data_IF_705124745189
#
_entry.id   IF_705124745189
#
_cell.length_a   1.000
_cell.length_b   1.000
_cell.length_c   1.000
_cell.angle_alpha   90.00
_cell.angle_beta   90.00
_cell.angle_gamma   90.00
#
_symmetry.space_group_name_H-M   'P 1'
#
loop_
_entity.id
_entity.type
_entity.pdbx_description
1 polymer ?
#
# COMPACT_ATOMS: atom_id res chain seq x y z
N UNK A 1 -12.54 -9.58 -12.51
CA UNK A 1 -11.44 -9.67 -12.33
C UNK A 1 -10.06 -8.94 -12.18
N UNK A 2 -10.10 -7.92 -12.75
CA UNK A 2 -8.91 -6.58 -12.34
C UNK A 2 -8.86 -6.13 -10.46
N UNK A 3 -10.46 -5.95 -10.05
CA UNK A 3 -9.92 -4.86 -9.26
C UNK A 3 -10.72 -6.36 -7.65
N UNK A 4 -10.29 -7.40 -8.66
CA UNK A 4 -10.38 -8.46 -6.98
C UNK A 4 -8.63 -8.70 -6.75
N UNK A 5 -7.96 -8.25 -7.90
CA UNK A 5 -6.97 -8.80 -7.17
C UNK A 5 -5.95 -7.43 -6.53
N UNK A 6 -6.98 -5.92 -7.16
CA UNK A 6 -6.38 -4.84 -6.77
C UNK A 6 -6.73 -4.69 -5.09
N UNK A 7 -7.97 -4.99 -4.75
CA UNK A 7 -8.44 -5.46 -3.20
C UNK A 7 -7.75 -6.01 -2.36
N UNK A 8 -7.39 -7.15 -3.29
CA UNK A 8 -6.36 -8.10 -2.06
C UNK A 8 -4.63 -7.12 -2.06
N UNK A 9 -3.99 -6.28 -3.24
CA UNK A 9 -2.80 -5.69 -3.16
C UNK A 9 -3.30 -4.72 -1.88
N UNK A 10 -4.26 -3.57 -2.04
CA UNK A 10 -4.21 -2.40 -1.31
C UNK A 10 -4.61 -3.01 -0.10
N UNK A 11 -5.48 -4.58 0.43
CA UNK A 11 -5.53 -4.73 2.18
C UNK A 11 -4.52 -5.35 2.38
N UNK A 12 -3.89 -5.96 1.69
CA UNK A 12 -2.18 -6.12 2.02
C UNK A 12 -0.99 -5.43 2.44
N UNK A 13 -1.31 -4.12 1.50
CA UNK A 13 -0.59 -3.33 1.97
C UNK A 13 -0.89 -2.06 2.93
N UNK A 14 -2.25 -1.62 3.09
CA UNK A 14 -2.81 -0.99 4.30
C UNK A 14 -3.06 -1.46 5.85
N UNK A 15 -3.13 -2.51 5.34
CA UNK A 15 -3.13 -3.50 6.80
C UNK A 15 -2.06 -2.86 7.74
N UNK A 16 -2.47 -3.13 9.22
CA UNK A 16 -1.78 -2.75 10.11
C UNK A 16 -0.51 -1.38 9.80
N UNK A 17 -1.12 -0.56 8.99
CA UNK A 17 -0.57 0.50 8.97
C UNK A 17 -0.91 1.71 10.19
N UNK A 18 0.59 2.04 10.74
CA UNK A 18 0.66 3.10 11.66
C UNK A 18 0.26 4.48 11.23
N UNK A 19 -0.47 5.69 10.78
CA UNK A 19 -0.39 7.16 10.45
C UNK A 19 0.81 7.25 11.52
N UNK A 20 2.29 7.86 10.77
CA UNK A 20 3.02 8.77 11.93
C UNK A 20 3.63 9.71 10.69
N UNK A 21 4.17 10.86 10.76
CA UNK A 21 4.38 11.98 10.01
C UNK A 21 5.80 11.22 10.11
N UNK A 22 6.14 11.52 8.84
CA UNK A 22 7.72 11.33 8.46
C UNK A 22 8.20 12.00 7.54
N UNK A 23 9.49 12.69 7.64
CA UNK A 23 9.86 12.97 6.48
C UNK A 23 10.04 12.28 5.81
N UNK A 24 9.40 12.68 4.36
CA UNK A 24 9.71 12.07 3.12
C UNK A 24 10.10 13.13 1.29
N UNK A 25 10.97 14.16 1.68
CA UNK A 25 11.40 14.99 0.99
C UNK A 25 12.45 14.31 0.24
N UNK A 26 13.17 13.37 0.79
CA UNK A 26 14.48 12.56 -0.19
C UNK A 26 13.69 11.29 -1.13
N UNK A 27 12.85 10.90 -0.07
CA UNK A 27 12.27 9.67 -1.28
C UNK A 27 11.54 10.18 -2.34
N UNK A 28 10.94 11.20 -2.17
CA UNK A 28 9.91 12.06 -2.90
C UNK A 28 11.08 12.70 -4.28
N UNK A 29 11.83 13.14 -4.05
CA UNK A 29 13.12 13.57 -4.77
C UNK A 29 13.86 12.27 -6.00
N UNK A 30 13.83 11.19 -5.09
CA UNK A 30 14.09 9.92 -5.90
C UNK A 30 12.92 9.26 -6.86
N UNK A 31 13.33 9.18 -8.38
CA UNK A 31 12.54 8.75 -9.53
C UNK A 31 13.15 6.74 -9.25
N UNK A 32 13.87 6.79 -8.56
CA UNK A 32 13.88 5.14 -8.20
C UNK A 32 13.76 4.85 -6.61
N UNK A 33 12.42 4.47 -6.36
CA UNK A 33 12.42 3.59 -5.26
C UNK A 33 13.45 2.93 -4.77
N UNK A 34 14.17 2.37 -5.57
CA UNK A 34 15.43 1.24 -5.25
C UNK A 34 17.03 2.09 -4.93
N UNK A 35 16.61 3.32 -5.20
CA UNK A 35 17.86 4.52 -4.74
C UNK A 35 17.24 4.68 -3.58
N UNK A 36 16.23 5.50 -3.35
CA UNK A 36 16.50 5.72 -1.79
C UNK A 36 16.76 4.59 -1.15
N UNK A 37 16.29 3.34 -1.24
CA UNK A 37 16.39 1.72 -0.40
C UNK A 37 17.99 1.22 -0.18
N UNK A 38 18.70 1.65 -1.85
CA UNK A 38 19.80 1.82 -1.58
C UNK A 38 21.05 2.67 -0.37
N UNK A 39 20.42 3.87 -0.77
CA UNK A 39 20.91 4.75 0.08
C UNK A 39 20.64 5.07 1.47
N UNK A 40 19.67 4.54 1.78
CA UNK A 40 19.15 4.56 3.32
C UNK A 40 18.46 3.12 3.35
N UNK A 41 19.33 2.25 3.51
CA UNK A 41 19.02 0.92 3.83
C UNK A 41 18.32 0.24 5.01
N UNK A 42 18.75 1.09 5.98
CA UNK A 42 17.93 1.11 7.75
C UNK A 42 16.61 1.85 7.65
N UNK A 43 16.39 2.78 7.06
CA UNK A 43 15.33 3.52 7.00
C UNK A 43 13.89 3.07 7.94
N UNK A 44 12.98 3.48 7.93
CA UNK A 44 12.14 3.21 8.55
C UNK A 44 10.85 2.87 7.08
N UNK A 45 11.62 3.57 5.75
CA UNK A 45 10.75 3.35 4.74
C UNK A 45 11.62 1.99 4.12
N UNK A 46 12.52 1.87 4.28
CA UNK A 46 13.31 0.02 4.50
C UNK A 46 12.75 -0.76 4.84
N UNK A 47 12.45 -0.78 6.34
CA UNK A 47 11.57 -1.62 6.89
C UNK A 47 10.44 -1.29 6.52
N UNK A 48 9.87 -0.78 5.99
CA UNK A 48 8.40 -0.86 5.57
C UNK A 48 8.30 -1.78 4.54
N UNK A 49 8.87 -1.56 3.80
CA UNK A 49 9.29 -2.41 2.55
C UNK A 49 9.40 -3.72 2.08
N UNK A 50 10.74 -3.95 3.36
CA UNK A 50 10.61 -5.64 3.38
C UNK A 50 9.48 -6.30 3.86
N UNK A 51 8.92 -5.66 5.36
CA UNK A 51 7.62 -6.19 5.76
C UNK A 51 6.26 -6.33 5.08
N UNK A 52 6.45 -5.29 4.52
CA UNK A 52 5.03 -5.28 3.28
C UNK A 52 5.12 -6.29 1.97
N UNK A 53 6.50 -6.13 1.48
CA UNK A 53 6.62 -7.39 0.49
C UNK A 53 6.17 -8.39 0.64
N UNK A 54 6.89 -9.01 1.99
CA UNK A 54 6.50 -10.22 2.88
C UNK A 54 4.83 -10.75 3.07
N UNK A 55 3.96 -9.72 3.40
CA UNK A 55 3.12 -9.56 3.27
C UNK A 55 2.13 -9.93 2.28
N UNK A 56 2.13 -8.85 1.05
CA UNK A 56 1.51 -8.72 -0.07
C UNK A 56 1.87 -9.74 -1.21
N UNK A 57 2.82 -10.13 -1.26
CA UNK A 57 3.44 -11.47 -2.14
C UNK A 57 3.29 -12.20 -1.41
N UNK A 58 2.29 -13.57 -1.62
CA UNK A 58 3.09 -14.55 -1.24
C UNK A 58 3.65 -15.46 -1.66
N UNK A 59 4.44 -16.31 -1.24
CA UNK A 59 5.35 -17.69 -2.03
C UNK A 59 4.81 -18.18 -2.94
N UNK A 60 3.65 -18.51 -2.76
CA UNK A 60 3.24 -19.38 -4.08
C UNK A 60 2.76 -18.58 -5.35
N UNK A 61 2.59 -17.20 -5.05
CA UNK A 61 2.67 -16.05 -6.06
C UNK A 61 3.98 -16.03 -6.97
N UNK A 62 5.43 -16.01 -5.96
CA UNK A 62 6.45 -15.57 -6.16
C UNK A 62 7.04 -17.05 -7.20
N UNK A 63 6.79 -18.22 -6.27
CA UNK A 63 7.31 -19.55 -7.50
C UNK A 63 5.91 -19.50 -8.69
N UNK A 64 5.38 -18.73 -8.72
CA UNK A 64 4.27 -18.96 -10.02
C UNK A 64 4.50 -17.72 -11.04
N UNK A 65 5.65 -16.81 -10.30
CA UNK A 65 6.13 -15.55 -11.13
C UNK A 65 7.46 -16.07 -11.53
N UNK A 66 8.29 -16.27 -10.65
CA UNK A 66 9.83 -16.59 -10.76
C UNK A 66 10.72 -18.14 -11.12
N UNK A 67 9.63 -18.88 -10.73
CA UNK A 67 9.70 -20.03 -10.48
C UNK A 67 11.08 -20.63 -9.18
N UNK A 68 11.10 -19.40 -8.31
CA UNK A 68 11.81 -19.86 -6.97
C UNK A 68 11.47 -18.64 -6.17
N UNK A 69 11.69 -18.70 -4.75
CA UNK A 69 11.67 -17.77 -3.88
C UNK A 69 13.00 -17.21 -3.37
N UNK A 70 14.00 -16.43 -4.62
CA UNK A 70 15.37 -16.48 -4.38
C UNK A 70 14.93 -14.37 -3.76
N UNK A 71 13.82 -14.17 -4.37
CA UNK A 71 13.65 -12.78 -3.85
C UNK A 71 13.17 -12.60 -2.33
N UNK A 72 11.97 -13.40 -2.03
CA UNK A 72 11.57 -13.34 -0.96
C UNK A 72 12.78 -13.91 -0.04
N UNK A 73 14.10 -14.59 0.00
CA UNK A 73 15.00 -14.99 0.63
C UNK A 73 15.48 -13.92 0.69
N UNK A 74 15.96 -12.79 0.08
CA UNK A 74 16.87 -11.48 -0.31
C UNK A 74 16.49 -10.73 1.30
N UNK A 75 14.42 -10.63 0.87
CA UNK A 75 14.13 -9.50 1.51
C UNK A 75 14.26 -10.26 3.20
N UNK A 76 14.09 -11.23 3.37
CA UNK A 76 13.92 -11.79 5.06
C UNK A 76 15.49 -11.57 5.51
N UNK A 77 16.42 -11.72 4.79
CA UNK A 77 17.85 -10.89 4.77
C UNK A 77 18.01 -9.16 4.87
N UNK A 78 16.90 -8.62 5.19
CA UNK A 78 16.81 -6.97 5.01
C UNK A 78 17.37 -6.52 3.87
N UNK A 79 17.23 -7.39 2.89
CA UNK A 79 18.01 -6.79 1.20
C UNK A 79 16.57 -6.55 0.43
N UNK A 80 16.69 -5.51 -0.43
CA UNK A 80 16.15 -5.23 -1.41
C UNK A 80 16.54 -5.57 -3.19
N UNK A 81 15.67 -6.28 -3.51
CA UNK A 81 16.11 -6.90 -5.11
C UNK A 81 16.25 -6.34 -5.98
N UNK A 82 17.42 -6.08 -7.03
CA UNK A 82 17.14 -4.98 -8.43
C UNK A 82 16.72 -5.89 -9.08
N UNK A 83 15.64 -6.39 -9.24
CA UNK A 83 14.60 -6.93 -10.27
C UNK A 83 13.43 -5.88 -10.25
N UNK A 84 13.06 -5.59 -11.81
CA UNK A 84 12.02 -5.56 -12.33
C UNK A 84 10.72 -5.24 -11.35
N UNK A 85 9.67 -6.67 -10.96
CA UNK A 85 9.32 -6.64 -10.01
C UNK A 85 9.26 -6.04 -8.94
N UNK A 86 10.06 -6.16 -7.92
CA UNK A 86 10.72 -5.49 -7.18
C UNK A 86 10.45 -3.87 -6.56
N UNK A 87 11.15 -3.46 -8.12
CA UNK A 87 11.14 -2.03 -8.40
C UNK A 87 9.62 -1.56 -8.18
N UNK A 88 8.76 -2.31 -9.44
CA UNK A 88 7.11 -2.18 -9.31
C UNK A 88 6.35 -1.92 -7.46
N UNK A 89 6.84 -3.52 -7.48
CA UNK A 89 6.26 -2.77 -5.68
C UNK A 89 6.80 -1.59 -4.96
N UNK A 90 8.41 -1.65 -4.82
CA UNK A 90 8.46 -0.25 -4.11
C UNK A 90 8.13 0.59 -4.66
N UNK A 91 7.93 1.34 -5.93
CA UNK A 91 6.97 2.14 -6.31
C UNK A 91 5.68 2.47 -5.83
N UNK A 92 4.85 1.44 -5.67
CA UNK A 92 3.63 1.37 -4.69
C UNK A 92 3.79 1.61 -2.94
N UNK A 93 4.92 0.72 -2.83
CA UNK A 93 4.97 1.00 -1.81
C UNK A 93 5.54 2.48 -1.18
N UNK A 94 6.19 3.02 -2.00
CA UNK A 94 6.70 4.36 -2.18
C UNK A 94 5.13 5.30 -1.74
N UNK A 95 4.70 4.93 -2.60
CA UNK A 95 3.17 5.67 -2.40
C UNK A 95 2.19 5.40 -1.36
N UNK A 96 1.94 4.76 -1.01
CA UNK A 96 1.51 4.33 0.33
C UNK A 96 1.97 4.79 1.51
N UNK A 97 3.68 4.48 1.26
CA UNK A 97 4.10 5.42 2.88
C UNK A 97 4.12 7.05 2.73
N UNK A 98 4.50 7.44 1.44
CA UNK A 98 4.36 9.20 2.21
C UNK A 98 2.61 9.69 2.06
N UNK A 99 1.64 8.80 1.19
CA UNK A 99 0.61 9.31 1.35
C UNK A 99 0.08 9.12 3.27
N UNK A 100 0.55 7.82 3.81
CA UNK A 100 0.61 8.00 5.03
C UNK A 100 0.90 8.62 6.04
N UNK A 101 2.34 9.07 5.85
CA UNK A 101 3.09 10.86 6.16
C UNK A 101 1.89 11.78 6.32
N UNK A 102 1.78 12.19 4.91
CA UNK A 102 0.78 12.92 4.48
C UNK A 102 -0.24 13.25 5.60
N UNK A 103 -1.30 11.90 5.33
CA UNK A 103 -2.59 12.34 5.99
C UNK A 103 -2.26 12.30 7.43
N UNK A 104 -1.10 11.68 8.09
CA UNK A 104 -0.27 12.04 9.46
C UNK A 104 0.03 12.99 9.95
N UNK A 105 0.49 14.04 8.97
CA UNK A 105 0.87 15.78 8.87
C UNK A 105 -0.27 16.80 8.54
N UNK A 106 -1.49 16.55 8.64
CA UNK A 106 -2.14 17.09 8.13
C UNK A 106 -3.28 17.01 10.21
N UNK A 107 -3.35 15.79 10.19
CA UNK A 107 -4.02 15.84 11.36
C UNK A 107 -3.19 14.32 12.36
N UNK A 108 -2.46 14.65 13.53
CA UNK A 108 -2.39 13.57 14.25
C UNK A 108 -3.62 12.85 14.55
N UNK A 109 -4.68 12.81 14.27
CA UNK A 109 -6.00 11.81 14.64
C UNK A 109 -6.27 11.39 13.22
N UNK A 110 -5.62 11.52 12.19
CA UNK A 110 -6.09 10.49 10.66
C UNK A 110 -6.24 9.77 10.79
N UNK A 111 -7.34 8.87 10.09
CA UNK A 111 -7.15 7.33 10.17
C UNK A 111 -7.30 6.69 8.81
N UNK A 112 -6.92 5.55 8.56
CA UNK A 112 -7.22 4.81 7.40
C UNK A 112 -8.82 4.11 7.36
N UNK A 113 -8.71 4.67 6.57
CA UNK A 113 -10.88 4.93 6.51
C UNK A 113 -11.30 3.43 5.56
N UNK A 114 -11.35 2.04 5.69
CA UNK A 114 -11.77 1.04 5.25
C UNK A 114 -13.37 0.34 5.41
N UNK A 115 -13.79 0.53 4.80
CA UNK A 115 -15.66 0.15 4.25
C UNK A 115 -15.52 -1.20 4.53
N UNK A 116 -16.17 -2.08 5.53
CA UNK A 116 -16.80 -3.28 5.48
C UNK A 116 -17.77 -3.65 4.42
N UNK A 117 -17.74 -5.01 3.69
CA UNK A 117 -18.76 -5.49 2.90
C UNK A 117 -20.06 -5.54 3.79
N UNK A 118 -21.28 -5.62 2.99
CA UNK A 118 -21.96 -5.47 2.69
C UNK A 118 -22.78 -3.78 3.43
N UNK A 119 -21.44 -3.03 3.96
CA UNK A 119 -22.49 -1.75 3.98
C UNK A 119 -22.70 -1.02 3.40
N UNK A 120 -24.04 0.20 3.26
CA UNK A 120 -24.48 0.66 2.27
C UNK A 120 -23.47 1.78 1.79
N UNK A 121 -23.54 1.81 0.66
CA UNK A 121 -23.17 2.91 -0.31
C UNK A 121 -23.16 3.89 0.27
N UNK A 122 -22.11 5.08 -0.16
CA UNK A 122 -22.27 6.67 -0.10
C UNK A 122 -21.68 7.18 -0.83
N UNK A 123 -22.34 7.95 -1.73
CA UNK A 123 -21.32 9.08 -2.82
C UNK A 123 -21.04 9.91 -2.20
N UNK A 124 -20.94 10.44 -0.76
CA UNK A 124 -19.95 11.91 -0.02
C UNK A 124 -18.68 11.32 0.14
N UNK A 125 -18.61 9.74 0.72
CA UNK A 125 -17.34 9.18 0.98
C UNK A 125 -16.82 8.46 0.36
N UNK A 126 -17.42 8.17 -0.74
CA UNK A 126 -17.00 6.64 -1.29
C UNK A 126 -17.26 6.95 -2.83
N UNK A 127 -16.39 5.73 -4.04
CA UNK A 127 -16.82 6.51 -5.26
C UNK A 127 -16.60 4.61 -5.63
N UNK A 128 -17.73 4.29 -6.69
CA UNK A 128 -17.79 2.88 -7.46
C UNK A 128 -16.77 2.74 -8.42
N UNK A 129 -16.24 2.00 -8.82
CA UNK A 129 -15.03 1.56 -9.44
C UNK A 129 -16.48 1.05 -10.87
N UNK A 130 -17.36 0.87 -10.87
CA UNK A 130 -18.28 0.11 -12.11
C UNK A 130 -19.00 1.51 -12.86
N UNK A 131 -19.05 2.76 -12.10
CA UNK A 131 -19.75 3.60 -12.73
C UNK A 131 -21.25 4.21 -11.66
N UNK A 132 -21.81 5.05 -12.14
CA UNK A 132 -22.70 5.63 -11.21
C UNK A 132 -24.28 4.34 -10.46
N UNK A 133 -24.17 4.41 -9.34
CA UNK A 133 -25.04 3.43 -8.32
C UNK A 133 -26.39 4.12 -8.53
N UNK A 134 -27.26 3.53 -8.90
CA UNK A 134 -28.59 3.70 -8.23
C UNK A 134 -29.30 2.80 -6.87
N UNK A 135 -29.53 3.55 -6.38
CA UNK A 135 -30.52 2.64 -4.88
C UNK A 135 -29.42 2.53 -3.59
N UNK A 136 -30.22 1.52 -3.26
CA UNK A 136 -29.58 0.89 -1.67
C UNK A 136 -28.56 0.21 -1.98
N UNK A 137 -27.76 0.57 -2.66
CA UNK A 137 -26.41 -0.37 -3.04
C UNK A 137 -25.09 -0.84 -1.71
N UNK A 138 -24.83 -1.62 -2.01
CA UNK A 138 -24.21 -2.55 -1.27
C UNK A 138 -22.37 -2.79 -1.14
N UNK A 139 -21.31 -2.27 -0.57
CA UNK A 139 -20.00 -2.58 -0.92
C UNK A 139 -19.97 -3.86 -0.51
N UNK A 140 -18.86 -4.35 -1.64
CA UNK A 140 -18.72 -6.09 -2.04
C UNK A 140 -17.21 -5.81 -1.31
N UNK A 141 -16.25 -5.10 -1.99
CA UNK A 141 -14.57 -5.12 -1.77
C UNK A 141 -14.16 -3.51 -2.09
N UNK A 142 -13.41 -3.23 -1.39
CA UNK A 142 -12.83 -2.01 -1.50
C UNK A 142 -11.24 -2.05 -2.59
N UNK A 143 -11.25 -1.35 -3.50
CA UNK A 143 -10.39 -0.77 -4.27
C UNK A 143 -8.81 0.27 -3.56
N UNK A 144 -9.97 0.85 -3.18
CA UNK A 144 -8.58 2.34 -2.48
C UNK A 144 -9.49 2.41 -1.24
N UNK A 145 -8.68 2.60 0.25
CA UNK A 145 -8.99 3.23 1.53
C UNK A 145 -9.11 4.54 0.88
N UNK A 146 -10.20 4.98 1.96
CA UNK A 146 -10.01 6.55 2.19
C UNK A 146 -9.22 7.41 3.26
N UNK A 147 -9.20 8.48 3.69
CA UNK A 147 -8.42 8.96 4.95
C UNK A 147 -9.43 9.65 5.78
N UNK A 148 -9.92 9.27 6.43
CA UNK A 148 -10.71 10.52 7.99
C UNK A 148 -9.95 11.47 8.55
N UNK A 149 -9.96 12.32 8.06
CA UNK A 149 -9.06 13.72 8.69
C UNK A 149 -9.98 14.59 9.14
N UNK A 150 -9.66 14.64 10.88
CA UNK A 150 -10.78 15.14 11.46
C UNK A 150 -11.70 14.36 12.32
N UNK A 151 -12.73 14.96 13.52
CA UNK A 151 -13.38 14.40 14.12
C UNK A 151 -14.80 14.05 13.26
N UNK A 152 -15.67 15.12 12.05
CA UNK A 152 -16.58 14.80 11.33
C UNK A 152 -16.41 13.54 10.69
#
# INVERSE_FOLDING_TARGET
KKYAFESYIVRRMFHGIKLNPCDVTELMSSDDPLDALTAFPDSAFSKFCGHKYLSVVHPSMEASFFGNLDTRGLVLLGKHPRTMFYRIFASMAKWVWVLGSFAASLDSKAKIFVVRRGARFSGVYMESVVGDEQGDSRVEFITMPGFKIGDS
#
